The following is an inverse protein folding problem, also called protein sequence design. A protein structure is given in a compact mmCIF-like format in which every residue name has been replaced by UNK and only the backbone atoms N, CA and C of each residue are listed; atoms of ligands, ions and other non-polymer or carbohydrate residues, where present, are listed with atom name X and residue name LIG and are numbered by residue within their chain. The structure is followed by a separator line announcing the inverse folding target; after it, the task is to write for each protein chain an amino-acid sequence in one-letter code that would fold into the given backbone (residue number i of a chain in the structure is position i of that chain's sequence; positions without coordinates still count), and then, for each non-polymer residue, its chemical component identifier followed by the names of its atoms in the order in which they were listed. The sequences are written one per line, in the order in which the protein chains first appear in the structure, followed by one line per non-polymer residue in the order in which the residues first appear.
data_IF_801207259212
#
_entry.id   IF_801207259212
#
_cell.length_a   1.000
_cell.length_b   1.000
_cell.length_c   1.000
_cell.angle_alpha   90.00
_cell.angle_beta   90.00
_cell.angle_gamma   90.00
#
_symmetry.space_group_name_H-M   'P 1'
#
loop_
_entity.id
_entity.type
_entity.pdbx_description
1 polymer ?
#
# COMPACT_ATOMS: atom_id res chain seq x y z
N UNK A 1 10.05 -3.06 10.77
CA UNK A 1 8.73 -2.84 11.68
C UNK A 1 8.54 -1.39 11.79
N UNK A 2 6.92 -1.31 11.63
CA UNK A 2 6.56 -0.35 11.85
C UNK A 2 5.66 -0.08 12.98
N UNK A 3 6.18 1.55 13.89
CA UNK A 3 5.77 2.39 14.84
C UNK A 3 5.73 3.42 14.52
N UNK A 4 4.48 3.85 15.80
CA UNK A 4 4.24 5.12 15.56
C UNK A 4 3.86 5.84 17.12
N UNK A 5 5.02 6.67 17.28
CA UNK A 5 5.51 7.67 18.40
C UNK A 5 3.94 8.75 18.11
N UNK A 6 2.86 8.64 19.87
CA UNK A 6 2.55 10.41 19.53
C UNK A 6 3.37 11.17 19.95
N UNK A 7 2.54 12.41 19.22
CA UNK A 7 3.24 13.51 19.07
C UNK A 7 2.36 14.69 20.40
N UNK A 8 3.13 15.39 20.96
CA UNK A 8 2.58 16.39 21.86
C UNK A 8 1.62 17.18 21.16
N UNK A 9 0.24 17.20 21.98
CA UNK A 9 -0.66 18.00 21.20
C UNK A 9 -1.77 17.04 20.12
N UNK A 10 -1.05 15.49 19.31
CA UNK A 10 -2.03 15.00 18.83
C UNK A 10 -3.01 14.37 19.34
N UNK A 11 -3.89 14.14 18.87
CA UNK A 11 -5.40 13.12 19.27
C UNK A 11 -5.23 11.80 18.85
N UNK A 12 -5.81 10.71 19.84
CA UNK A 12 -5.52 9.02 19.15
C UNK A 12 -5.98 9.31 17.82
N UNK A 13 -7.19 9.67 17.61
CA UNK A 13 -6.99 9.22 16.20
C UNK A 13 -6.53 9.73 15.11
N UNK A 14 -5.49 11.30 15.40
CA UNK A 14 -5.03 11.29 14.16
C UNK A 14 -3.36 10.48 14.33
N UNK A 15 -2.88 10.07 15.27
CA UNK A 15 -1.72 8.97 15.78
C UNK A 15 -2.72 7.20 14.99
N UNK A 16 -3.77 7.06 15.06
CA UNK A 16 -3.86 5.96 14.29
C UNK A 16 -3.94 6.00 12.79
N UNK A 17 -4.65 6.82 12.56
CA UNK A 17 -4.42 7.33 11.08
C UNK A 17 -3.16 7.85 10.30
N UNK A 18 -1.91 8.24 11.05
CA UNK A 18 -0.57 7.87 10.70
C UNK A 18 -0.26 6.77 10.78
N UNK A 19 0.00 5.89 11.82
CA UNK A 19 -0.13 4.40 11.81
C UNK A 19 -0.33 3.68 10.26
N UNK A 20 -1.57 3.93 10.41
CA UNK A 20 -2.56 3.34 9.01
C UNK A 20 -1.85 3.76 7.52
N UNK A 21 -1.52 4.79 7.68
CA UNK A 21 -0.88 5.33 6.69
C UNK A 21 0.60 4.74 6.44
N UNK A 22 1.33 5.01 7.32
CA UNK A 22 2.55 4.76 7.14
C UNK A 22 3.13 2.77 6.85
N UNK A 23 1.64 1.91 7.87
CA UNK A 23 1.32 0.62 7.65
C UNK A 23 1.04 0.17 6.04
N UNK A 24 0.08 0.79 5.39
CA UNK A 24 -0.28 1.12 3.47
C UNK A 24 0.70 1.04 3.09
N UNK A 25 1.72 2.42 3.63
CA UNK A 25 2.37 2.37 2.28
C UNK A 25 3.86 1.94 2.35
N UNK A 26 3.87 1.13 3.35
CA UNK A 26 5.44 0.06 3.62
C UNK A 26 5.02 -1.36 2.66
N UNK A 27 3.54 -2.05 1.87
CA UNK A 27 3.06 -2.79 1.37
C UNK A 27 3.41 -4.01 1.89
N UNK A 28 3.64 -3.85 3.65
CA UNK A 28 3.76 -5.46 4.15
C UNK A 28 2.58 -6.36 3.98
N UNK A 29 1.30 -5.78 4.50
CA UNK A 29 0.04 -6.53 4.49
C UNK A 29 -0.23 -7.38 2.45
N UNK A 30 0.02 -6.63 1.82
CA UNK A 30 0.31 -6.76 0.10
C UNK A 30 1.11 -8.23 0.22
N UNK A 31 2.31 -7.70 0.70
CA UNK A 31 3.17 -8.65 0.86
C UNK A 31 2.97 -10.01 1.62
N UNK A 32 2.33 -9.90 3.08
CA UNK A 32 2.19 -11.27 3.48
C UNK A 32 0.67 -12.04 2.75
N UNK A 33 0.17 -11.12 2.34
CA UNK A 33 -1.14 -11.87 1.66
C UNK A 33 -0.64 -12.50 0.09
N UNK A 34 0.42 -12.23 -0.48
CA UNK A 34 0.97 -12.62 -1.81
C UNK A 34 1.61 -13.88 -1.16
N UNK A 35 2.68 -13.85 0.10
CA UNK A 35 3.27 -15.12 0.04
C UNK A 35 2.53 -16.33 0.75
N UNK A 36 1.52 -15.63 1.50
CA UNK A 36 0.05 -16.85 2.10
C UNK A 36 -0.33 -18.32 0.75
N UNK A 37 -0.01 -17.63 -0.34
CA UNK A 37 -0.52 -18.80 -1.66
C UNK A 37 1.17 -19.54 -1.98
N UNK A 38 1.51 -20.59 -2.54
CA UNK A 38 2.47 -20.78 -3.13
C UNK A 38 2.55 -21.13 -4.36
N UNK A 39 2.47 -20.10 -4.92
CA UNK A 39 2.97 -19.09 -6.32
C UNK A 39 4.36 -19.05 -6.65
N UNK A 40 4.84 -19.80 -7.97
CA UNK A 40 6.24 -19.48 -8.35
C UNK A 40 6.21 -17.86 -8.28
N UNK A 41 7.79 -18.07 -8.53
CA UNK A 41 8.32 -15.96 -8.11
C UNK A 41 7.46 -15.60 -9.96
N UNK A 42 7.17 -15.13 -9.68
CA UNK A 42 6.51 -13.85 -11.25
C UNK A 42 7.78 -13.50 -12.19
N UNK A 43 7.82 -13.70 -13.36
CA UNK A 43 8.67 -12.84 -14.31
C UNK A 43 8.64 -11.90 -14.00
N UNK A 44 9.81 -10.90 -14.75
CA UNK A 44 10.42 -9.06 -14.60
C UNK A 44 8.81 -8.84 -15.51
N UNK A 45 8.72 -9.42 -16.71
CA UNK A 45 7.56 -8.87 -17.65
C UNK A 45 6.25 -8.99 -16.66
N UNK A 46 5.61 -9.55 -16.38
CA UNK A 46 4.17 -10.22 -15.25
C UNK A 46 4.66 -8.83 -14.42
N UNK A 47 5.35 -8.51 -13.82
CA UNK A 47 5.34 -7.92 -12.85
C UNK A 47 4.94 -6.22 -13.30
N UNK A 48 6.09 -5.98 -14.45
CA UNK A 48 5.89 -4.85 -15.10
C UNK A 48 4.18 -4.31 -15.71
N UNK A 49 3.86 -5.39 -16.09
CA UNK A 49 2.49 -5.93 -16.74
C UNK A 49 1.31 -5.24 -16.04
N UNK A 50 2.02 -5.79 -14.83
CA UNK A 50 0.82 -5.14 -13.32
C UNK A 50 0.72 -4.11 -13.16
N UNK A 51 1.72 -3.44 -13.36
CA UNK A 51 2.54 -2.30 -12.33
C UNK A 51 1.47 -0.80 -13.91
N UNK A 52 1.99 -1.81 -15.01
CA UNK A 52 1.57 -0.44 -16.24
C UNK A 52 -0.56 -0.71 -15.46
N UNK A 53 -0.67 -2.02 -16.28
CA UNK A 53 -1.98 -1.93 -15.72
C UNK A 53 -2.69 -1.16 -14.25
N UNK A 54 -1.99 -1.37 -13.33
CA UNK A 54 -2.26 -0.27 -12.20
C UNK A 54 -2.27 1.02 -12.07
N UNK A 55 -1.47 1.20 -13.29
CA UNK A 55 -1.13 2.75 -13.14
C UNK A 55 -2.33 3.69 -13.80
N UNK A 56 -2.43 2.87 -14.81
CA UNK A 56 -3.70 3.24 -15.61
C UNK A 56 -4.96 3.50 -15.00
N UNK A 57 -5.64 2.42 -14.30
CA UNK A 57 -6.78 2.56 -13.31
C UNK A 57 -6.36 3.63 -11.96
N UNK A 58 -5.34 4.07 -11.59
CA UNK A 58 -5.45 5.37 -10.56
C UNK A 58 -5.52 6.55 -11.35
N UNK A 59 -4.97 6.47 -12.47
CA UNK A 59 -5.09 7.62 -13.33
C UNK A 59 -6.49 7.91 -13.78
N UNK A 60 -7.14 6.72 -14.19
CA UNK A 60 -8.50 7.08 -14.41
C UNK A 60 -9.88 7.74 -13.00
N UNK A 61 -9.23 6.61 -11.95
CA UNK A 61 -9.60 7.18 -10.85
C UNK A 61 -9.62 9.03 -10.37
N UNK A 62 -8.69 9.10 -10.77
CA UNK A 62 -8.20 10.36 -10.47
C UNK A 62 -9.01 11.43 -11.43
N UNK A 63 -9.30 11.35 -12.63
CA UNK A 63 -9.85 11.71 -13.22
C UNK A 63 -11.60 11.99 -12.95
N UNK A 64 -11.92 11.05 -12.37
CA UNK A 64 -13.48 11.46 -12.16
C UNK A 64 -14.04 11.98 -10.76
N UNK A 65 -12.43 12.44 -10.15
CA UNK A 65 -13.15 13.18 -8.66
C UNK A 65 -12.11 14.64 -8.96
N UNK A 66 -12.39 15.05 -10.54
CA UNK A 66 -12.45 16.49 -10.90
C UNK A 66 -13.67 17.15 -11.33
#
# INVERSE_FOLDING_TARGET
MIYAIRNEGETPEKLILRYKKLFFQSRIANKIRKERYAIGKLSKKKIREEAIVRSAYRELNTKVYF
#
